data_IF_145557256086
#
_entry.id   IF_145557256086
#
_cell.length_a   1.000
_cell.length_b   1.000
_cell.length_c   1.000
_cell.angle_alpha   90.00
_cell.angle_beta   90.00
_cell.angle_gamma   90.00
#
_symmetry.space_group_name_H-M   'P 1'
#
loop_
_entity.id
_entity.type
_entity.pdbx_description
1 polymer ?
#
# COMPACT_ATOMS: atom_id res chain seq x y z
N UNK A 1 -1.60 11.10 11.82
CA UNK A 1 -1.64 9.98 10.37
C UNK A 1 -2.96 9.24 10.66
N UNK A 2 -3.95 8.72 9.71
CA UNK A 2 -4.51 7.62 9.86
C UNK A 2 -4.35 6.47 10.02
N UNK A 3 -5.19 6.04 11.40
CA UNK A 3 -4.64 4.55 11.92
C UNK A 3 -5.43 3.62 11.05
N UNK A 4 -5.28 1.98 10.96
CA UNK A 4 -6.16 1.34 10.60
C UNK A 4 -7.17 1.68 11.43
N UNK A 5 -8.50 0.67 11.33
CA UNK A 5 -9.41 0.71 11.61
C UNK A 5 -10.70 -0.31 11.18
N UNK A 6 -12.11 -0.72 11.70
CA UNK A 6 -12.62 -1.54 10.97
C UNK A 6 -13.39 -0.93 9.96
N UNK A 7 -13.27 0.50 10.04
CA UNK A 7 -14.42 0.69 8.89
C UNK A 7 -13.71 0.81 7.24
N UNK A 8 -12.05 -0.30 7.13
CA UNK A 8 -11.55 0.12 6.24
C UNK A 8 -11.55 -1.66 5.59
N UNK A 9 -12.45 -2.55 6.27
CA UNK A 9 -12.17 -3.97 6.87
C UNK A 9 -13.21 -4.34 4.86
N UNK A 10 -12.72 -5.04 4.50
CA UNK A 10 -13.71 -5.63 3.04
C UNK A 10 -14.60 -6.73 2.99
N UNK A 11 -13.88 -7.76 4.22
CA UNK A 11 -14.59 -8.94 5.08
C UNK A 11 -14.01 -9.86 4.27
N UNK A 12 -12.91 -9.69 3.74
CA UNK A 12 -12.09 -11.07 3.17
C UNK A 12 -10.89 -11.08 4.48
N UNK A 13 -10.91 -12.07 5.35
CA UNK A 13 -9.91 -11.61 6.67
C UNK A 13 -8.60 -12.00 5.96
N UNK A 14 -7.81 -12.62 5.17
CA UNK A 14 -6.29 -11.92 4.67
C UNK A 14 -6.13 -11.28 4.27
N UNK A 15 -7.11 -10.12 3.81
CA UNK A 15 -6.97 -9.39 3.00
C UNK A 15 -6.73 -8.32 3.97
N UNK A 16 -7.61 -8.09 5.20
CA UNK A 16 -7.61 -6.86 6.00
C UNK A 16 -6.86 -7.29 6.78
N UNK A 17 -6.17 -8.54 7.01
CA UNK A 17 -4.79 -8.66 7.81
C UNK A 17 -3.72 -7.59 7.08
N UNK A 18 -3.78 -8.38 5.53
CA UNK A 18 -2.63 -7.34 4.48
C UNK A 18 -3.13 -5.63 4.94
N UNK A 19 -3.70 -5.60 4.59
CA UNK A 19 -4.01 -3.90 5.15
C UNK A 19 -3.51 -3.70 6.39
N UNK A 20 -3.52 -4.20 7.59
CA UNK A 20 -3.00 -4.29 8.86
C UNK A 20 -1.74 -4.02 8.24
N UNK A 21 -1.48 -4.86 7.83
CA UNK A 21 0.31 -5.08 7.75
C UNK A 21 0.74 -3.63 6.70
N UNK A 22 0.32 -3.37 6.10
CA UNK A 22 0.77 -2.16 5.05
C UNK A 22 0.47 -0.98 5.88
N UNK A 23 -0.99 -0.67 6.56
CA UNK A 23 -0.60 0.46 7.69
C UNK A 23 -0.09 0.50 8.41
N UNK A 24 0.34 -1.08 9.50
CA UNK A 24 1.60 -0.89 10.26
C UNK A 24 3.00 -0.01 9.62
N UNK A 25 2.73 -0.70 8.56
CA UNK A 25 4.28 0.19 7.85
C UNK A 25 4.59 1.53 7.58
N UNK A 26 3.50 1.84 7.27
CA UNK A 26 3.23 3.66 7.03
C UNK A 26 2.99 3.98 8.61
N UNK A 27 2.62 3.79 9.63
CA UNK A 27 2.95 4.11 11.00
C UNK A 27 4.33 3.79 11.51
N UNK A 28 4.83 3.25 11.43
CA UNK A 28 6.29 3.00 11.38
C UNK A 28 7.29 3.73 10.81
N UNK A 29 7.51 3.97 9.61
CA UNK A 29 7.71 5.12 8.47
C UNK A 29 7.26 6.75 9.06
N UNK A 30 6.32 6.86 9.51
CA UNK A 30 5.82 7.84 9.90
C UNK A 30 6.45 8.54 11.42
N UNK A 31 6.29 7.54 12.21
CA UNK A 31 6.95 7.36 13.94
C UNK A 31 8.55 7.81 13.38
N UNK A 32 9.27 6.99 12.74
CA UNK A 32 10.49 7.57 12.52
C UNK A 32 10.79 8.45 12.19
N UNK A 33 10.31 8.82 10.95
CA UNK A 33 10.26 10.30 10.45
C UNK A 33 10.26 11.62 11.78
N UNK A 34 9.33 11.50 12.84
CA UNK A 34 9.04 12.02 13.79
C UNK A 34 10.00 11.82 14.64
N UNK A 35 10.93 11.17 14.78
CA UNK A 35 12.09 10.86 15.67
C UNK A 35 13.60 11.30 14.82
N UNK A 36 13.63 11.80 13.66
CA UNK A 36 14.50 12.08 12.76
C UNK A 36 15.56 11.00 11.90
N UNK A 37 14.67 9.50 12.73
CA UNK A 37 14.95 8.31 11.87
C UNK A 37 14.28 7.97 10.83
N UNK A 38 13.58 8.82 9.65
CA UNK A 38 13.40 8.63 8.94
C UNK A 38 13.90 7.46 7.62
N UNK A 39 15.15 8.07 7.48
CA UNK A 39 16.21 7.96 6.49
C UNK A 39 16.57 6.35 6.83
N UNK A 40 16.63 5.93 7.96
CA UNK A 40 16.76 4.30 7.71
C UNK A 40 15.32 3.74 8.13
N UNK A 41 14.34 4.44 8.47
CA UNK A 41 13.45 3.65 7.87
C UNK A 41 12.73 3.28 6.91
N UNK A 42 12.96 4.56 5.64
CA UNK A 42 12.45 4.34 4.46
C UNK A 42 12.76 3.07 4.06
N UNK A 43 14.13 3.05 3.72
CA UNK A 43 14.76 1.19 3.20
C UNK A 43 13.88 0.14 3.57
N UNK A 44 13.85 -0.08 5.02
CA UNK A 44 12.68 -1.09 5.59
C UNK A 44 11.86 -1.33 4.79
N UNK A 45 11.01 0.33 5.26
CA UNK A 45 9.37 0.08 4.36
C UNK A 45 9.15 0.39 3.08
N UNK A 46 10.16 0.70 2.31
CA UNK A 46 10.68 0.54 0.57
C UNK A 46 10.74 -1.20 0.30
N UNK A 47 11.88 -1.81 0.95
CA UNK A 47 11.65 -3.39 0.30
C UNK A 47 10.59 -4.17 1.19
N UNK A 48 10.07 -3.63 1.91
CA UNK A 48 8.27 -4.25 2.72
C UNK A 48 7.41 -4.31 1.41
N UNK A 49 7.12 -2.63 0.78
CA UNK A 49 6.33 -2.14 -0.58
C UNK A 49 6.06 -3.26 -1.42
N UNK A 50 8.13 -3.59 -1.82
CA UNK A 50 7.71 -4.08 -2.71
C UNK A 50 7.52 -5.51 -2.90
N UNK A 51 7.54 -6.02 -2.28
CA UNK A 51 7.37 -7.72 -1.88
C UNK A 51 5.91 -7.39 -1.66
N UNK A 52 5.38 -7.10 -0.55
CA UNK A 52 4.08 -7.53 -0.18
C UNK A 52 2.97 -6.88 -0.81
N UNK A 53 3.20 -5.60 -1.63
CA UNK A 53 2.43 -5.14 -2.50
C UNK A 53 1.69 -5.84 -3.83
N UNK A 54 3.06 -6.32 -4.62
CA UNK A 54 2.94 -7.45 -5.22
C UNK A 54 1.99 -8.52 -4.88
N UNK A 55 2.19 -9.17 -3.53
CA UNK A 55 1.09 -10.81 -2.79
C UNK A 55 0.07 -9.80 -2.79
N UNK A 56 -0.41 -8.90 -2.07
CA UNK A 56 -1.38 -8.02 -1.72
C UNK A 56 -2.30 -7.96 -3.33
N UNK A 57 -1.69 -7.12 -3.80
CA UNK A 57 -2.52 -6.77 -5.10
C UNK A 57 -2.54 -7.96 -6.33
N UNK A 58 -1.69 -9.09 -6.28
CA UNK A 58 -1.96 -10.72 -6.74
C UNK A 58 -3.73 -10.97 -6.44
N UNK A 59 -3.90 -10.83 -4.76
CA UNK A 59 -4.10 -11.78 -4.00
C UNK A 59 -5.71 -11.14 -3.59
N UNK A 60 -5.95 -9.83 -4.09
CA UNK A 60 -7.41 -8.93 -4.35
C UNK A 60 -7.45 -9.02 -5.78
N UNK A 61 -6.82 -9.01 -6.79
CA UNK A 61 -7.03 -9.30 -8.60
C UNK A 61 -8.26 -10.91 -8.45
N UNK A 62 -7.22 -11.41 -7.71
CA UNK A 62 -7.89 -13.34 -8.14
C UNK A 62 -9.84 -13.31 -7.78
N UNK A 63 -9.40 -12.39 -5.94
CA UNK A 63 -10.75 -12.06 -5.28
C UNK A 63 -11.52 -11.66 -6.31
N UNK A 64 -11.07 -10.42 -7.27
CA UNK A 64 -12.04 -9.91 -7.99
C UNK A 64 -12.72 -10.13 -10.02
N UNK A 65 -11.54 -11.38 -10.18
CA UNK A 65 -11.67 -12.39 -11.27
C UNK A 65 -12.96 -13.47 -10.62
N UNK A 66 -12.30 -13.69 -9.27
CA UNK A 66 -13.65 -14.82 -8.93
C UNK A 66 -15.39 -14.27 -9.01
N UNK A 67 -14.96 -13.16 -8.29
CA UNK A 67 -16.56 -12.60 -7.57
C UNK A 67 -17.03 -12.02 -9.24
N UNK A 68 -16.35 -11.83 -10.77
CA UNK A 68 -16.77 -11.17 -11.18
C UNK A 68 -17.06 -9.72 -11.34
N UNK A 69 -15.90 -8.66 -10.51
CA UNK A 69 -16.03 -7.52 -10.16
C UNK A 69 -15.72 -6.89 -11.48
N UNK A 70 -16.91 -6.04 -11.85
CA UNK A 70 -16.56 -5.05 -13.08
C UNK A 70 -15.32 -4.41 -13.63
N UNK A 71 -14.82 -4.06 -12.50
CA UNK A 71 -13.83 -2.32 -11.99
C UNK A 71 -12.70 -3.34 -12.46
N UNK A 72 -12.39 -4.82 -12.47
CA UNK A 72 -10.76 -5.26 -12.06
C UNK A 72 -9.66 -4.79 -13.17
N UNK A 73 -9.81 -4.52 -14.18
CA UNK A 73 -8.91 -3.96 -15.22
C UNK A 73 -8.72 -2.58 -14.66
N UNK A 74 -9.47 -1.40 -14.09
CA UNK A 74 -9.41 -0.30 -13.73
C UNK A 74 -8.56 -0.42 -12.39
N UNK A 75 -9.44 -0.99 -11.49
CA UNK A 75 -8.56 -1.56 -9.91
C UNK A 75 -6.81 -2.04 -10.42
N UNK A 76 -6.63 -2.89 -11.67
CA UNK A 76 -4.93 -3.98 -11.33
C UNK A 76 -4.48 -2.47 -12.24
N UNK A 77 -4.89 -1.47 -13.04
CA UNK A 77 -3.94 -0.01 -13.71
C UNK A 77 -3.72 0.68 -12.41
N UNK A 78 -4.60 0.76 -11.85
CA UNK A 78 -4.03 1.48 -10.15
C UNK A 78 -2.85 0.73 -9.40
N UNK A 79 -3.45 -0.56 -9.22
CA UNK A 79 -1.71 -1.22 -9.00
C UNK A 79 -0.79 -0.81 -9.48
N UNK A 80 -0.37 -1.35 -11.04
CA UNK A 80 0.65 -1.28 -11.71
C UNK A 80 1.31 -0.09 -11.31
N UNK A 81 0.38 1.12 -11.30
CA UNK A 81 1.02 1.96 -11.52
C UNK A 81 1.64 2.94 -9.84
N UNK A 82 1.28 2.00 -9.15
CA UNK A 82 1.70 2.22 -7.53
C UNK A 82 3.09 1.15 -7.40
N UNK A 83 2.96 -0.14 -8.00
CA UNK A 83 4.29 -0.47 -8.04
C UNK A 83 5.43 -0.06 -8.63
N UNK A 84 5.27 0.86 -10.14
CA UNK A 84 6.11 1.32 -10.93
C UNK A 84 6.78 2.51 -9.89
N UNK A 85 5.53 3.18 -9.09
CA UNK A 85 6.12 4.35 -8.14
C UNK A 85 6.99 3.88 -7.41
N UNK A 86 7.14 2.42 -6.23
CA UNK A 86 7.43 1.95 -5.08
C UNK A 86 9.09 1.75 -5.78
N UNK A 87 9.02 1.10 -7.17
CA UNK A 87 10.35 0.67 -7.68
C UNK A 87 11.05 1.84 -8.21
N UNK A 88 10.61 3.07 -8.64
CA UNK A 88 11.58 4.31 -8.98
C UNK A 88 12.27 4.66 -7.76
N UNK A 89 11.22 4.64 -6.53
CA UNK A 89 11.74 5.21 -5.19
C UNK A 89 13.26 4.41 -4.62
N UNK A 90 12.44 3.00 -4.89
CA UNK A 90 13.62 2.25 -4.53
C UNK A 90 15.24 2.28 -5.37
N UNK A 91 14.68 2.59 -6.16
CA UNK A 91 16.02 2.89 -7.39
C UNK A 91 17.09 3.73 -7.12
N UNK A 92 15.79 5.21 -6.75
CA UNK A 92 16.47 6.27 -6.46
C UNK A 92 17.35 6.33 -4.81
N UNK A 93 16.73 5.22 -3.84
CA UNK A 93 17.46 5.00 -2.43
C UNK A 93 18.73 4.46 -3.54
N UNK A 94 19.11 3.11 -3.86
CA UNK A 94 19.77 2.56 -4.48
C UNK A 94 21.21 3.55 -5.37
N UNK A 95 20.78 4.48 -5.95
CA UNK A 95 22.05 4.84 -6.31
C UNK A 95 22.31 5.86 -6.01
N UNK A 96 21.36 6.57 -4.98
CA UNK A 96 21.60 7.78 -4.04
C UNK A 96 21.79 7.64 -2.76
N UNK A 97 21.61 6.73 -1.87
CA UNK A 97 21.61 6.66 -0.88
C UNK A 97 20.11 7.26 -0.33
N UNK A 98 19.58 6.51 0.84
CA UNK A 98 18.12 7.19 1.88
C UNK A 98 18.43 8.71 1.82
N UNK A 99 17.78 9.59 1.31
CA UNK A 99 17.48 10.63 1.13
C UNK A 99 16.62 11.66 2.01
N UNK A 100 16.36 13.04 2.57
CA UNK A 100 15.12 13.22 2.85
C UNK A 100 14.12 13.65 1.93
N UNK A 101 14.22 13.68 0.35
CA UNK A 101 13.52 13.41 -0.64
C UNK A 101 12.59 12.28 -0.81
N UNK A 102 13.40 11.21 -0.80
CA UNK A 102 13.13 9.38 -0.92
C UNK A 102 12.40 9.35 0.13
N UNK A 103 12.42 9.88 1.51
CA UNK A 103 11.54 10.07 2.67
C UNK A 103 10.36 10.27 2.54
N UNK A 104 10.35 11.84 1.87
CA UNK A 104 9.15 12.64 1.75
C UNK A 104 8.49 11.87 0.40
N UNK A 105 9.01 11.50 -0.92
CA UNK A 105 8.14 10.96 -1.44
C UNK A 105 7.31 9.71 -1.46
N UNK A 106 7.95 8.84 -0.76
CA UNK A 106 7.42 7.42 -0.15
C UNK A 106 6.48 7.34 0.85
N UNK A 107 6.14 8.71 1.93
CA UNK A 107 5.20 9.12 2.83
C UNK A 107 3.89 9.85 1.90
N UNK A 108 4.36 10.67 1.05
CA UNK A 108 3.44 11.43 0.20
C UNK A 108 2.85 9.94 -0.83
N UNK A 109 3.52 8.85 -1.20
CA UNK A 109 2.78 7.85 -1.97
C UNK A 109 2.09 6.85 -0.88
N UNK A 110 2.26 6.57 0.14
CA UNK A 110 1.54 6.17 1.16
C UNK A 110 0.42 6.72 1.98
N UNK A 111 0.21 7.58 2.43
CA UNK A 111 -0.34 8.88 2.63
C UNK A 111 -1.59 9.34 1.27
N UNK A 112 -0.77 9.36 0.13
CA UNK A 112 -2.15 9.71 -0.80
C UNK A 112 -2.60 8.61 -1.57
N UNK A 113 -1.58 7.96 -2.05
CA UNK A 113 -2.48 6.92 -2.48
C UNK A 113 -2.76 5.68 -1.66
N UNK A 114 -1.89 4.74 -1.06
CA UNK A 114 -2.18 4.13 -0.11
C UNK A 114 -3.38 3.78 0.83
N UNK A 115 -3.27 4.84 1.26
CA UNK A 115 -4.29 4.95 2.16
C UNK A 115 -5.76 5.04 1.21
N UNK A 116 -5.93 6.03 0.11
CA UNK A 116 -7.43 5.94 -0.54
C UNK A 116 -7.56 5.46 -1.45
N UNK A 117 -6.65 4.40 -1.68
CA UNK A 117 -7.00 2.84 -2.62
C UNK A 117 -7.57 2.30 -1.56
N UNK A 118 -7.06 1.60 -0.40
CA UNK A 118 -7.82 0.94 0.36
C UNK A 118 -9.30 1.23 1.28
N UNK A 119 -8.99 2.59 1.69
CA UNK A 119 -10.37 3.30 1.57
C UNK A 119 -11.38 3.05 0.94
N UNK A 120 -11.46 3.44 -0.23
CA UNK A 120 -12.14 3.92 -1.48
C UNK A 120 -12.12 3.08 -3.00
N UNK A 121 -11.26 2.15 -2.90
CA UNK A 121 -10.69 1.49 -4.04
C UNK A 121 -11.53 0.47 -3.45
N UNK A 122 -11.02 -0.34 -2.18
CA UNK A 122 -10.47 -1.69 -1.98
C UNK A 122 -11.99 -1.87 -1.56
N UNK A 123 -12.72 -1.13 -0.63
CA UNK A 123 -13.99 -1.14 0.02
C UNK A 123 -14.90 -1.62 -1.12
N UNK A 124 -15.10 -0.71 -2.21
CA UNK A 124 -15.94 -0.89 -3.32
C UNK A 124 -16.19 -2.63 -3.61
N UNK A 125 -14.80 -3.72 -3.65
CA UNK A 125 -14.86 -5.03 -3.56
C UNK A 125 -15.82 -6.06 -2.43
N UNK A 126 -15.78 -5.16 -1.52
CA UNK A 126 -16.41 -5.79 0.12
C UNK A 126 -18.01 -6.38 -0.76
N UNK A 127 -18.81 -5.01 -1.42
CA UNK A 127 -20.00 -4.90 -1.97
C UNK A 127 -20.19 -6.42 -2.76
N UNK A 128 -19.23 -6.91 -3.28
CA UNK A 128 -19.21 -7.70 -4.37
C UNK A 128 -19.30 -9.18 -4.17
N UNK A 129 -18.37 -9.36 -2.78
CA UNK A 129 -17.56 -10.48 -2.37
C UNK A 129 -18.72 -10.81 -1.27
N UNK A 130 -19.62 -9.98 -0.65
CA UNK A 130 -19.89 -10.26 0.75
C UNK A 130 -21.60 -10.84 0.11
N UNK A 131 -21.92 -10.60 -1.31
CA UNK A 131 -23.17 -10.54 -1.27
C UNK A 131 -23.79 -12.77 -1.92
#
# INVERSE_FOLDING_TARGET
MQSWNDSLKIGVPHIDEQHKALFAAMEALYAACSAGKGRAEVIKTIDFLEDYTVKHFTEEQEIQKKSGYPKCVEHKKLHDDFIVQVKAIKKDIADNGATILSVSKLNSLLSGWLINHIKYVDTEIAQYVNK
#
